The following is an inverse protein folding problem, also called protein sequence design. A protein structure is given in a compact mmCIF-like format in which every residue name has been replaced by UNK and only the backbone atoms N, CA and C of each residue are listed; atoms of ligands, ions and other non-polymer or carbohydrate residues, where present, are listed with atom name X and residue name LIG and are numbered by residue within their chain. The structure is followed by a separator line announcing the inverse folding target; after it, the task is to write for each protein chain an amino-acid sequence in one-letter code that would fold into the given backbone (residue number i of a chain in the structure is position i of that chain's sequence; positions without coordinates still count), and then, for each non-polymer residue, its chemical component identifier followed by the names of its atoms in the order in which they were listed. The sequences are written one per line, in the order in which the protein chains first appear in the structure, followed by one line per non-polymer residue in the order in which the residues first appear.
data_IF_264280826434
#
_entry.id   IF_264280826434
#
_cell.length_a   1.000
_cell.length_b   1.000
_cell.length_c   1.000
_cell.angle_alpha   90.00
_cell.angle_beta   90.00
_cell.angle_gamma   90.00
#
_symmetry.space_group_name_H-M   'P 1'
#
loop_
_entity.id
_entity.type
_entity.pdbx_description
1 polymer ?
#
# COMPACT_ATOMS: atom_id res chain seq x y z
N UNK A 1 2.35 3.08 5.07
CA UNK A 1 1.44 3.31 4.84
C UNK A 1 0.85 2.65 3.44
N UNK A 2 -0.50 1.57 3.55
CA UNK A 2 -0.87 1.28 2.31
C UNK A 2 -1.67 1.98 1.17
N UNK A 3 -2.67 2.79 1.91
CA UNK A 3 -2.97 4.01 1.17
C UNK A 3 -2.60 5.14 1.51
N UNK A 4 -1.94 5.85 0.41
CA UNK A 4 -1.45 7.39 0.81
C UNK A 4 -2.57 8.48 0.47
N UNK A 5 -3.31 9.31 1.12
CA UNK A 5 -4.47 9.97 0.80
C UNK A 5 -3.86 11.02 -1.05
N UNK A 6 -4.73 11.14 -1.46
CA UNK A 6 -4.77 11.88 -2.72
C UNK A 6 -3.94 11.43 -3.52
N UNK A 7 -3.42 9.96 -3.65
CA UNK A 7 -2.52 9.48 -4.67
C UNK A 7 -2.58 8.23 -4.70
N UNK A 8 -2.64 6.97 -3.85
CA UNK A 8 -3.35 6.26 -4.13
C UNK A 8 -4.95 5.43 -3.43
N UNK A 9 -5.57 6.26 -3.37
CA UNK A 9 -7.03 6.60 -2.54
C UNK A 9 -7.47 7.65 -2.37
N UNK A 10 -8.84 7.98 -1.30
CA UNK A 10 -9.01 8.42 -0.36
C UNK A 10 -9.91 8.23 0.78
N UNK A 11 -9.25 8.95 1.94
CA UNK A 11 -10.14 8.60 3.33
C UNK A 11 -11.01 9.57 3.64
N UNK A 12 -11.84 8.52 4.02
CA UNK A 12 -13.51 9.15 4.94
C UNK A 12 -13.21 9.03 5.89
N UNK A 13 -14.14 10.55 7.16
CA UNK A 13 -13.44 10.29 8.31
C UNK A 13 -14.58 9.60 9.11
N UNK A 14 -15.63 9.71 8.90
CA UNK A 14 -17.09 9.18 9.10
C UNK A 14 -17.69 8.14 9.15
N UNK A 15 -17.94 7.10 9.71
CA UNK A 15 -18.88 5.66 9.00
C UNK A 15 -19.95 6.35 8.80
N UNK A 16 -20.23 7.10 7.95
CA UNK A 16 -22.08 7.85 7.60
C UNK A 16 -21.65 7.22 6.65
N UNK A 17 -23.37 6.81 5.74
CA UNK A 17 -23.88 6.98 4.73
C UNK A 17 -23.34 8.09 3.28
N UNK A 18 -23.47 9.46 4.10
CA UNK A 18 -22.94 10.69 4.07
C UNK A 18 -21.53 11.16 3.77
N UNK A 19 -20.76 10.08 4.51
CA UNK A 19 -19.08 10.42 3.93
C UNK A 19 -18.78 9.34 3.01
N UNK A 20 -19.30 7.99 3.29
CA UNK A 20 -18.78 7.72 1.75
C UNK A 20 -19.38 8.05 0.68
N UNK A 21 -20.73 8.44 0.70
CA UNK A 21 -21.26 9.35 -1.13
C UNK A 21 -20.17 10.51 -1.46
N UNK A 22 -19.84 11.20 -0.11
CA UNK A 22 -18.64 12.44 -0.21
C UNK A 22 -17.26 12.07 -1.36
N UNK A 23 -17.05 10.81 -0.47
CA UNK A 23 -15.51 10.36 -0.88
C UNK A 23 -15.75 10.01 -2.01
N UNK A 24 -16.76 9.02 -2.44
CA UNK A 24 -16.81 8.43 -3.40
C UNK A 24 -17.12 9.51 -5.02
N UNK A 25 -17.84 10.38 -4.57
CA UNK A 25 -17.98 11.80 -5.47
C UNK A 25 -16.12 12.56 -5.56
N UNK A 26 -15.58 12.53 -4.88
CA UNK A 26 -14.08 12.93 -4.71
C UNK A 26 -13.38 12.49 -5.38
N UNK A 27 -13.30 11.13 -5.13
CA UNK A 27 -13.05 9.72 -5.78
C UNK A 27 -13.06 9.73 -7.76
N UNK A 28 -14.57 10.20 -8.04
CA UNK A 28 -14.80 9.87 -9.27
C UNK A 28 -14.20 11.54 -10.03
N UNK A 29 -14.21 12.65 -9.35
CA UNK A 29 -13.81 13.88 -9.83
C UNK A 29 -11.85 13.93 -9.81
N UNK A 30 -11.26 12.87 -9.27
CA UNK A 30 -9.83 13.38 -9.50
C UNK A 30 -9.15 12.19 -10.11
N UNK A 31 -8.82 12.75 -10.88
CA UNK A 31 -7.19 12.13 -11.70
C UNK A 31 -5.98 11.51 -11.18
N UNK A 32 -6.06 10.05 -11.26
CA UNK A 32 -4.69 9.59 -10.35
C UNK A 32 -3.74 9.03 -11.37
N UNK A 33 -2.51 9.11 -10.88
CA UNK A 33 -1.53 8.56 -11.44
C UNK A 33 -1.25 7.17 -11.66
N UNK A 34 -1.50 6.29 -12.67
CA UNK A 34 -1.86 4.96 -12.71
C UNK A 34 -0.56 4.43 -12.50
N UNK A 35 0.51 4.74 -12.79
CA UNK A 35 2.12 4.12 -13.03
C UNK A 35 2.91 4.56 -11.76
N UNK A 36 1.87 5.68 -11.17
CA UNK A 36 2.31 5.83 -9.67
C UNK A 36 1.79 5.07 -8.69
N UNK A 37 0.41 4.67 -8.75
CA UNK A 37 -0.39 3.68 -8.41
C UNK A 37 0.43 1.85 -8.44
N UNK A 38 0.96 1.82 -9.12
CA UNK A 38 1.28 0.52 -9.67
C UNK A 38 2.54 0.13 -9.01
N UNK A 39 3.14 0.82 -8.98
CA UNK A 39 4.40 1.15 -8.76
C UNK A 39 4.66 0.78 -7.14
N UNK A 40 3.52 1.66 -6.32
CA UNK A 40 3.38 1.62 -4.68
C UNK A 40 3.04 0.40 -4.47
N UNK A 41 1.52 -0.33 -5.39
CA UNK A 41 1.52 -1.35 -5.21
C UNK A 41 2.29 -2.59 -5.34
N UNK A 42 3.04 -2.55 -6.09
CA UNK A 42 3.82 -3.55 -6.45
C UNK A 42 5.33 -3.66 -5.12
N UNK A 43 5.33 -2.78 -4.43
CA UNK A 43 6.36 -3.17 -2.88
C UNK A 43 5.57 -3.75 -1.78
N UNK A 44 4.24 -4.08 -2.15
CA UNK A 44 3.30 -5.11 -1.31
C UNK A 44 3.42 -6.38 -1.90
N UNK A 45 3.66 -6.82 -3.03
CA UNK A 45 4.21 -8.09 -3.45
C UNK A 45 4.50 -9.40 -2.86
N UNK A 46 3.85 -10.55 -2.93
CA UNK A 46 4.18 -11.33 -2.32
C UNK A 46 5.73 -11.84 -2.82
N UNK A 47 6.32 -11.53 -3.66
CA UNK A 47 7.38 -12.23 -4.57
C UNK A 47 8.72 -11.28 -3.82
N UNK A 48 8.11 -9.60 -3.47
CA UNK A 48 9.11 -8.84 -2.79
C UNK A 48 9.51 -9.26 -1.15
N UNK A 49 7.89 -10.10 -0.86
CA UNK A 49 8.18 -10.34 0.76
C UNK A 49 9.27 -11.51 0.82
N UNK A 50 8.77 -12.49 0.45
CA UNK A 50 9.49 -13.72 -0.02
C UNK A 50 11.12 -13.38 -0.51
N UNK A 51 11.99 -12.48 -1.10
CA UNK A 51 12.61 -12.12 -1.32
C UNK A 51 13.41 -11.33 0.09
N UNK A 52 12.93 -10.57 0.82
CA UNK A 52 13.17 -9.93 1.97
C UNK A 52 13.28 -10.75 2.90
N UNK A 53 12.47 -11.49 3.40
CA UNK A 53 12.13 -12.63 4.29
C UNK A 53 13.06 -13.49 4.04
N UNK A 54 13.73 -14.46 3.16
CA UNK A 54 14.64 -15.34 2.71
C UNK A 54 16.03 -14.53 3.20
N UNK A 55 15.86 -13.45 2.53
CA UNK A 55 17.40 -12.81 2.98
C UNK A 55 17.39 -12.73 4.58
N UNK A 56 16.45 -11.77 5.73
CA UNK A 56 16.51 -11.51 6.43
C UNK A 56 16.71 -13.03 7.41
N UNK A 57 16.56 -13.95 7.21
CA UNK A 57 16.09 -15.64 7.63
C UNK A 57 17.90 -16.03 7.53
N UNK A 58 18.31 -15.71 6.25
CA UNK A 58 19.52 -16.07 5.95
C UNK A 58 20.86 -15.24 6.69
N UNK A 59 20.30 -13.76 6.81
CA UNK A 59 21.57 -13.05 7.60
C UNK A 59 21.32 -13.84 9.08
N UNK A 60 20.22 -13.75 9.83
CA UNK A 60 20.20 -14.49 10.78
C UNK A 60 20.42 -15.98 11.59
N UNK A 61 20.11 -17.07 10.19
CA UNK A 61 20.91 -18.19 10.35
C UNK A 61 22.88 -18.32 9.97
N UNK A 62 23.76 -16.93 9.22
CA UNK A 62 24.57 -17.13 9.75
C UNK A 62 25.22 -16.55 10.57
N UNK A 63 24.93 -15.34 11.44
CA UNK A 63 25.06 -15.07 12.79
C UNK A 63 24.63 -15.74 14.32
N UNK A 64 23.93 -16.36 13.92
CA UNK A 64 24.05 -17.66 15.00
C UNK A 64 24.45 -18.75 14.73
N UNK A 65 25.20 -18.76 13.83
CA UNK A 65 26.19 -20.25 13.43
C UNK A 65 27.41 -20.15 13.95
N UNK A 66 27.75 -19.32 14.87
CA UNK A 66 29.29 -19.63 15.40
C UNK A 66 29.34 -20.82 16.37
#
# INVERSE_FOLDING_TARGET
ETVIEDKTGIFFNEQTIESIIEAVERFERKEFDLKFIRKHAEKFSEDRFKTEFNGYVNEKVKEYNF
#
